data_IF_168390240793
#
_entry.id   IF_168390240793
#
_cell.length_a   1.000
_cell.length_b   1.000
_cell.length_c   1.000
_cell.angle_alpha   90.00
_cell.angle_beta   90.00
_cell.angle_gamma   90.00
#
_symmetry.space_group_name_H-M   'P 1'
#
loop_
_entity.id
_entity.type
_entity.pdbx_description
1 polymer ?
#
# COMPACT_ATOMS: atom_id res chain seq x y z
N UNK A 1 40.69 33.41 -26.97
CA UNK A 1 40.60 32.09 -26.50
C UNK A 1 40.66 31.72 -25.68
N UNK A 2 39.93 32.80 -24.45
CA UNK A 2 39.70 32.45 -22.69
C UNK A 2 38.20 31.69 -22.93
N UNK A 3 37.48 32.83 -23.46
CA UNK A 3 35.76 32.30 -23.74
C UNK A 3 35.04 31.31 -23.53
N UNK A 4 36.26 30.56 -24.75
CA UNK A 4 35.42 29.42 -25.05
C UNK A 4 35.88 28.54 -24.00
N UNK A 5 36.67 28.05 -23.39
CA UNK A 5 37.00 27.27 -21.91
C UNK A 5 36.32 27.23 -20.95
N UNK A 6 35.44 28.91 -20.79
CA UNK A 6 34.56 28.61 -19.47
C UNK A 6 33.06 28.30 -20.48
N UNK A 7 32.69 28.16 -21.85
CA UNK A 7 31.56 27.60 -22.06
C UNK A 7 31.62 26.26 -22.06
N UNK A 8 32.95 25.44 -22.14
CA UNK A 8 33.06 24.39 -22.25
C UNK A 8 33.16 23.57 -20.37
N UNK A 9 33.84 24.10 -20.14
CA UNK A 9 33.54 23.86 -18.22
C UNK A 9 32.17 23.90 -17.81
N UNK A 10 31.37 24.62 -18.40
CA UNK A 10 29.93 24.98 -17.95
C UNK A 10 29.26 24.07 -18.67
N UNK A 11 29.40 23.61 -19.78
CA UNK A 11 28.75 22.29 -20.83
C UNK A 11 29.13 20.74 -19.84
N UNK A 12 30.37 20.59 -19.78
CA UNK A 12 30.64 19.52 -18.45
C UNK A 12 29.97 19.72 -17.86
N UNK A 13 30.09 20.35 -16.88
CA UNK A 13 28.89 20.64 -15.58
C UNK A 13 27.66 20.36 -15.53
N UNK A 14 27.39 20.73 -16.69
CA UNK A 14 25.46 20.71 -17.16
C UNK A 14 25.35 18.59 -17.46
N UNK A 15 26.14 18.21 -18.28
CA UNK A 15 26.09 17.09 -18.48
C UNK A 15 26.22 15.56 -17.43
N UNK A 16 26.85 16.37 -16.12
CA UNK A 16 26.99 15.23 -15.07
C UNK A 16 25.98 15.33 -13.70
N UNK A 17 24.98 16.20 -14.00
CA UNK A 17 23.83 15.94 -13.37
C UNK A 17 22.85 15.35 -13.83
N UNK A 18 23.05 14.34 -14.43
CA UNK A 18 22.07 12.96 -14.65
C UNK A 18 21.06 13.25 -13.54
N UNK A 19 19.72 13.46 -14.17
CA UNK A 19 18.66 12.91 -13.31
C UNK A 19 18.45 11.72 -12.42
N UNK A 20 19.53 12.00 -11.76
CA UNK A 20 18.94 10.79 -10.43
C UNK A 20 18.18 11.81 -9.46
N UNK A 21 16.51 11.44 -9.67
CA UNK A 21 15.68 11.97 -8.69
C UNK A 21 16.00 11.61 -6.98
N UNK A 22 17.03 12.07 -6.41
CA UNK A 22 17.36 11.79 -4.83
C UNK A 22 16.05 11.95 -4.49
N UNK A 23 15.35 10.52 -4.37
CA UNK A 23 14.07 10.23 -3.41
C UNK A 23 14.95 10.55 -1.85
N UNK A 24 14.70 11.60 -0.82
CA UNK A 24 15.34 12.07 -0.20
C UNK A 24 15.15 11.06 1.11
N UNK A 25 16.68 10.83 1.36
CA UNK A 25 17.15 9.27 2.58
C UNK A 25 16.24 9.42 3.80
N UNK A 26 15.44 10.68 3.66
CA UNK A 26 14.56 10.46 4.89
C UNK A 26 13.06 10.11 4.28
N UNK A 27 12.51 9.90 3.37
CA UNK A 27 11.82 9.50 2.55
C UNK A 27 12.17 7.75 2.45
N UNK A 28 12.97 7.20 2.00
CA UNK A 28 13.37 5.68 1.77
C UNK A 28 13.33 5.22 2.92
N UNK A 29 14.16 6.10 4.33
CA UNK A 29 14.28 5.37 5.73
C UNK A 29 13.20 5.25 6.03
N UNK A 30 11.82 5.77 5.87
CA UNK A 30 10.96 5.75 6.67
C UNK A 30 9.96 4.70 5.99
N UNK A 31 9.86 4.53 4.34
CA UNK A 31 9.35 3.02 3.92
C UNK A 31 9.99 1.77 4.20
N UNK A 32 11.11 1.82 4.81
CA UNK A 32 11.96 0.67 5.13
C UNK A 32 11.75 0.41 6.38
N UNK A 33 11.20 1.49 7.53
CA UNK A 33 10.37 1.12 8.61
C UNK A 33 9.42 0.36 8.66
N UNK A 34 8.51 1.07 7.77
CA UNK A 34 7.10 0.21 7.46
C UNK A 34 7.15 -0.91 7.43
N UNK A 35 8.24 -1.59 6.07
CA UNK A 35 8.70 -2.98 5.83
C UNK A 35 9.26 -3.56 7.02
N UNK A 36 9.75 -2.82 7.73
CA UNK A 36 10.47 -3.66 8.92
C UNK A 36 8.91 -4.20 9.82
N UNK A 37 8.27 -2.88 9.99
CA UNK A 37 7.26 -2.92 11.22
C UNK A 37 6.25 -4.11 10.51
N UNK A 38 6.06 -4.29 9.15
CA UNK A 38 5.55 -5.46 8.74
C UNK A 38 5.87 -6.84 8.92
N UNK A 39 7.25 -6.81 8.88
CA UNK A 39 7.82 -7.62 8.99
C UNK A 39 7.24 -8.30 10.48
N UNK A 40 7.92 -7.73 11.16
CA UNK A 40 7.58 -8.08 13.08
C UNK A 40 6.30 -7.85 13.30
N UNK A 41 4.95 -7.13 13.04
CA UNK A 41 3.48 -7.80 13.02
C UNK A 41 3.20 -8.99 11.96
N UNK A 42 4.01 -9.68 11.76
CA UNK A 42 3.86 -10.96 10.91
C UNK A 42 4.84 -11.89 11.45
N UNK A 43 5.58 -11.86 12.20
CA UNK A 43 6.15 -12.48 13.17
C UNK A 43 5.46 -12.48 14.52
N UNK A 44 4.52 -11.61 15.21
CA UNK A 44 3.86 -11.46 15.87
C UNK A 44 2.40 -12.26 16.46
N UNK A 45 2.37 -12.27 14.40
CA UNK A 45 0.92 -12.67 14.09
C UNK A 45 1.49 -14.57 14.02
N UNK A 46 2.95 -15.25 13.62
CA UNK A 46 3.43 -16.41 14.04
C UNK A 46 3.16 -16.93 15.35
N UNK A 47 3.91 -16.40 16.20
CA UNK A 47 4.33 -16.73 17.37
C UNK A 47 2.49 -16.38 17.98
N UNK A 48 1.44 -15.91 17.41
CA UNK A 48 0.23 -16.13 18.31
C UNK A 48 -0.47 -17.26 17.95
N UNK A 49 0.16 -17.35 16.81
CA UNK A 49 -0.80 -19.04 16.17
C UNK A 49 0.17 -20.33 16.70
N UNK A 50 1.77 -20.17 16.78
CA UNK A 50 2.42 -20.94 17.75
C UNK A 50 1.76 -21.06 18.99
N UNK A 51 1.29 -20.71 19.72
CA UNK A 51 0.95 -20.53 21.24
C UNK A 51 -0.84 -20.87 21.22
N UNK A 52 -1.25 -20.50 20.28
CA UNK A 52 -3.14 -20.79 20.44
C UNK A 52 -3.42 -19.49 21.02
N UNK A 53 -2.63 -18.64 21.45
CA UNK A 53 -3.07 -17.80 21.87
C UNK A 53 -4.25 -16.47 21.14
N UNK A 54 -5.19 -16.91 21.14
CA UNK A 54 -6.31 -15.55 20.58
C UNK A 54 -5.93 -14.23 20.67
N UNK A 55 -5.39 -13.90 21.88
CA UNK A 55 -5.30 -12.26 22.21
C UNK A 55 -4.01 -12.31 21.22
N UNK A 56 -3.08 -12.94 21.40
CA UNK A 56 -1.64 -12.07 20.53
C UNK A 56 -1.80 -12.33 19.29
N UNK A 57 -3.11 -13.08 18.24
CA UNK A 57 -3.48 -13.56 17.24
C UNK A 57 -4.09 -12.30 16.71
N UNK A 58 -5.05 -11.77 17.68
CA UNK A 58 -6.27 -10.44 17.66
C UNK A 58 -5.19 -9.14 17.55
N UNK A 59 -4.18 -9.12 18.63
CA UNK A 59 -3.12 -7.91 18.66
C UNK A 59 -2.32 -7.92 17.25
N UNK A 60 -1.87 -8.75 16.72
CA UNK A 60 -0.99 -8.56 15.83
C UNK A 60 -2.21 -8.43 14.44
N UNK A 61 -3.24 -8.98 13.98
CA UNK A 61 -4.21 -8.61 13.04
C UNK A 61 -4.59 -7.40 12.94
N UNK A 62 -4.90 -6.68 14.02
CA UNK A 62 -5.25 -4.87 14.25
C UNK A 62 -4.05 -4.26 14.11
N UNK A 63 -2.95 -4.76 14.09
CA UNK A 63 -1.19 -4.07 14.07
C UNK A 63 -1.05 -4.17 12.90
N UNK A 64 -1.35 -5.03 11.96
CA UNK A 64 -1.05 -5.35 10.41
C UNK A 64 -2.05 -4.70 9.72
N UNK A 65 -3.10 -4.65 10.67
CA UNK A 65 -4.22 -3.87 9.54
C UNK A 65 -4.10 -2.38 10.15
N UNK A 66 -3.92 -2.14 10.89
CA UNK A 66 -3.41 -0.54 11.15
C UNK A 66 -1.77 0.19 10.24
N UNK A 67 -0.65 -0.98 10.17
CA UNK A 67 0.34 -0.84 9.21
C UNK A 67 -0.32 -0.57 7.54
N UNK A 68 -1.06 -1.28 7.43
CA UNK A 68 -1.83 -1.24 6.08
C UNK A 68 -2.28 -0.09 5.48
N UNK A 69 -3.24 0.20 6.56
CA UNK A 69 -4.45 1.54 6.50
C UNK A 69 -3.33 2.55 6.54
N UNK A 70 -2.22 2.80 7.66
CA UNK A 70 -0.75 3.92 7.22
C UNK A 70 -0.47 3.88 5.17
N UNK A 71 -0.03 2.32 4.48
CA UNK A 71 0.80 2.34 3.97
C UNK A 71 -0.24 2.94 2.77
N UNK A 72 -1.28 2.48 2.83
CA UNK A 72 -2.32 2.91 1.75
C UNK A 72 -2.44 3.92 1.69
N UNK A 73 -2.58 5.10 3.22
CA UNK A 73 -2.80 6.12 3.10
C UNK A 73 -1.62 6.91 2.46
N UNK A 74 -0.39 6.68 2.12
CA UNK A 74 1.16 7.02 1.44
C UNK A 74 0.95 6.62 0.38
N UNK A 75 0.27 5.54 -0.06
CA UNK A 75 -0.01 5.31 -1.53
C UNK A 75 -0.51 6.42 -2.50
N UNK A 76 -2.11 6.66 -1.19
CA UNK A 76 -2.79 7.78 -2.08
C UNK A 76 -2.39 9.43 -1.84
N UNK A 77 -1.87 9.96 -1.17
CA UNK A 77 -0.85 10.80 -0.99
C UNK A 77 0.39 10.99 -1.64
N UNK A 78 1.16 10.15 -1.87
CA UNK A 78 2.74 9.92 -2.70
C UNK A 78 2.63 9.66 -4.13
N UNK A 79 1.36 9.67 -4.96
CA UNK A 79 1.27 9.70 -6.68
C UNK A 79 -0.18 10.24 -6.53
N UNK A 80 0.16 11.31 -7.77
CA UNK A 80 -1.04 11.32 -8.73
C UNK A 80 -1.34 10.10 -9.05
N UNK A 81 -2.00 9.20 -8.18
CA UNK A 81 -2.05 7.50 -8.96
C UNK A 81 -3.24 8.15 -10.02
N UNK A 82 -2.37 7.68 -11.35
CA UNK A 82 -2.88 8.42 -13.02
C UNK A 82 -4.38 8.36 -13.27
N UNK A 83 -4.66 7.12 -11.86
CA UNK A 83 -6.74 7.30 -12.46
C UNK A 83 -6.96 7.35 -11.09
N UNK A 84 -7.76 8.17 -10.73
CA UNK A 84 -8.51 8.12 -9.33
C UNK A 84 -9.57 6.25 -9.35
N UNK A 85 -9.53 5.65 -10.56
CA UNK A 85 -10.12 4.41 -10.61
C UNK A 85 -9.12 3.04 -10.02
N UNK A 86 -7.60 3.51 -10.34
CA UNK A 86 -6.96 2.85 -9.35
C UNK A 86 -7.00 2.49 -7.95
N UNK A 87 -6.84 3.77 -7.16
CA UNK A 87 -6.84 4.35 -6.06
C UNK A 87 -8.25 3.30 -5.62
N UNK A 88 -8.90 3.24 -6.25
CA UNK A 88 -10.41 2.80 -5.98
C UNK A 88 -10.57 1.20 -5.80
N UNK A 89 -10.17 0.91 -6.86
CA UNK A 89 -9.82 -0.85 -7.58
C UNK A 89 -8.98 -0.96 -6.20
N UNK A 90 -7.79 -0.42 -5.74
CA UNK A 90 -6.77 -0.92 -4.24
C UNK A 90 -7.14 -1.12 -3.30
N UNK A 91 -8.19 0.04 -2.79
CA UNK A 91 -8.62 0.03 -1.92
C UNK A 91 -9.53 -0.68 -1.50
N UNK A 92 -10.41 -1.37 -2.60
CA UNK A 92 -11.53 -2.13 -2.40
C UNK A 92 -11.04 -3.65 -2.32
N UNK A 93 -9.75 -4.12 -2.92
CA UNK A 93 -9.48 -5.20 -2.88
C UNK A 93 -8.36 -5.49 -1.72
N UNK A 94 -7.84 -4.31 -0.82
CA UNK A 94 -7.41 -4.46 0.13
C UNK A 94 -8.54 -4.77 1.18
N UNK A 95 -9.52 -3.93 1.58
CA UNK A 95 -10.63 -4.53 2.10
C UNK A 95 -11.14 -5.79 2.34
N UNK A 96 -10.75 -6.24 1.02
CA UNK A 96 -11.75 -7.56 0.47
C UNK A 96 -10.85 -8.74 1.20
N UNK A 97 -9.44 -8.41 1.02
CA UNK A 97 -8.43 -9.31 1.88
C UNK A 97 -8.65 -9.01 3.33
N UNK A 98 -8.56 -7.85 3.51
CA UNK A 98 -8.61 -7.78 5.19
C UNK A 98 -9.53 -8.46 5.83
N UNK A 99 -10.80 -8.10 5.05
CA UNK A 99 -12.23 -8.85 5.52
C UNK A 99 -11.75 -10.49 5.38
N UNK A 100 -11.49 -11.22 4.50
CA UNK A 100 -11.22 -12.27 3.83
C UNK A 100 -10.20 -12.82 5.42
N UNK A 101 -9.30 -12.45 5.51
CA UNK A 101 -8.43 -12.52 6.58
C UNK A 101 -8.50 -12.96 8.02
N UNK A 102 -9.32 -11.45 8.61
CA UNK A 102 -9.91 -11.23 9.50
C UNK A 102 -11.00 -12.19 10.21
N UNK A 103 -11.99 -12.48 8.79
CA UNK A 103 -13.12 -13.46 9.77
C UNK A 103 -12.97 -14.52 9.05
N UNK A 104 -11.88 -15.60 8.47
CA UNK A 104 -10.73 -16.61 8.45
C UNK A 104 -10.22 -16.97 9.73
N UNK A 105 -10.09 -15.74 10.54
CA UNK A 105 -9.06 -16.43 11.79
C UNK A 105 -9.86 -16.26 12.91
N UNK A 106 -10.86 -15.35 13.04
CA UNK A 106 -11.83 -14.65 14.41
C UNK A 106 -13.38 -15.32 14.24
N UNK A 107 -13.42 -16.11 13.06
CA UNK A 107 -14.96 -16.48 13.08
C UNK A 107 -14.83 -17.81 12.53
N UNK A 108 -15.63 -18.58 12.83
CA UNK A 108 -16.05 -20.18 11.95
C UNK A 108 -16.71 -20.14 11.26
N UNK A 109 -16.60 -18.99 9.88
CA UNK A 109 -17.51 -18.93 8.48
C UNK A 109 -17.51 -20.17 7.46
N UNK A 110 -18.45 -20.41 7.13
CA UNK A 110 -18.24 -21.50 5.91
C UNK A 110 -17.00 -20.88 4.38
N UNK A 111 -16.10 -21.34 4.08
CA UNK A 111 -15.39 -21.06 3.14
C UNK A 111 -16.32 -20.45 1.95
N UNK A 112 -17.45 -20.71 1.24
CA UNK A 112 -18.11 -20.29 1.00
C UNK A 112 -18.64 -18.78 1.23
N UNK A 113 -18.94 -18.30 2.56
CA UNK A 113 -19.37 -17.29 2.92
C UNK A 113 -18.22 -15.83 2.82
N UNK A 114 -16.50 -16.58 3.20
CA UNK A 114 -15.68 -16.09 3.11
C UNK A 114 -14.78 -15.91 1.65
N UNK A 115 -15.14 -16.83 1.10
CA UNK A 115 -14.89 -16.04 -0.66
C UNK A 115 -16.11 -15.24 -1.24
N UNK A 116 -17.55 -15.54 -1.10
CA UNK A 116 -18.03 -14.46 -1.02
C UNK A 116 -18.23 -12.58 -0.53
N UNK A 117 -17.85 -12.59 0.18
CA UNK A 117 -17.17 -11.81 1.15
C UNK A 117 -16.57 -10.72 0.11
N UNK A 118 -15.47 -11.80 -0.03
CA UNK A 118 -14.13 -11.37 -1.12
C UNK A 118 -14.26 -10.93 -2.01
N UNK A 119 -15.25 -11.49 -3.32
CA UNK A 119 -16.00 -11.41 -4.48
C UNK A 119 -16.51 -9.86 -4.37
N UNK A 120 -17.70 -9.93 -3.37
CA UNK A 120 -18.26 -8.71 -3.14
C UNK A 120 -17.52 -7.49 -3.35
N UNK A 121 -16.77 -7.63 -2.17
CA UNK A 121 -15.83 -6.34 -1.57
C UNK A 121 -14.60 -6.12 -2.59
N UNK A 122 -14.59 -6.88 -3.28
CA UNK A 122 -12.51 -6.85 -3.58
C UNK A 122 -13.38 -6.96 -5.65
N UNK A 123 -14.39 -7.54 -5.71
CA UNK A 123 -14.84 -7.50 -7.19
C UNK A 123 -16.12 -6.50 -7.99
N UNK A 124 -17.28 -6.70 -7.17
CA UNK A 124 -18.50 -6.04 -7.51
C UNK A 124 -18.03 -4.44 -7.12
N UNK A 125 -17.95 -4.12 -5.69
CA UNK A 125 -17.84 -2.52 -5.42
C UNK A 125 -17.11 -2.11 -6.23
N UNK A 126 -15.80 -2.62 -6.48
CA UNK A 126 -15.02 -1.75 -7.05
C UNK A 126 -15.61 -1.66 -9.05
N UNK A 127 -16.28 -2.46 -9.08
CA UNK A 127 -16.91 -2.25 -10.28
C UNK A 127 -18.54 -1.29 -10.19
N UNK A 128 -18.80 -1.19 -9.66
CA UNK A 128 -20.02 -0.65 -9.14
C UNK A 128 -19.55 1.30 -8.83
N UNK A 129 -18.41 1.12 -7.76
CA UNK A 129 -18.29 2.61 -7.81
C UNK A 129 -17.11 2.99 -9.66
N UNK A 130 -16.72 2.60 -10.04
CA UNK A 130 -16.33 2.88 -10.82
C UNK A 130 -17.44 3.21 -12.29
N UNK A 131 -18.66 2.29 -12.39
CA UNK A 131 -19.48 2.82 -13.35
C UNK A 131 -20.51 3.60 -12.72
N UNK A 132 -20.34 3.68 -11.51
CA UNK A 132 -21.93 4.96 -10.85
C UNK A 132 -21.07 6.29 -10.25
N UNK A 133 -19.81 6.44 -9.92
CA UNK A 133 -18.64 7.64 -9.67
C UNK A 133 -18.29 8.28 -10.66
N UNK A 134 -18.20 8.11 -11.55
CA UNK A 134 -17.32 8.85 -13.01
C UNK A 134 -18.48 8.82 -13.66
N UNK A 135 -20.11 8.66 -13.96
CA UNK A 135 -20.99 8.60 -14.24
C UNK A 135 -22.34 10.13 -13.76
N UNK A 136 -21.45 10.54 -12.58
CA UNK A 136 -22.27 11.70 -12.01
C UNK A 136 -21.58 12.69 -11.74
N UNK A 137 -20.65 12.63 -12.27
CA UNK A 137 -19.83 14.38 -12.69
C UNK A 137 -20.12 15.10 -13.71
N UNK A 138 -21.08 15.28 -14.21
CA UNK A 138 -21.13 16.63 -15.29
C UNK A 138 -21.92 17.26 -14.63
#
# INVERSE_FOLDING_TARGET
MQANELLEGNRMKISTSGETSERSPAETAWFALLGIAFVLAGLGLFYGLAVDSMQMISVALITIFVLFAVSMGILIRSEPIRSRENAVIAICVFVAMALYLGLSVFTALPFAVLVGVLFVVGVIVPGLVLQYGVTNAE
#
